data_IF_131688702330
#
_entry.id   IF_131688702330
#
_cell.length_a   1.000
_cell.length_b   1.000
_cell.length_c   1.000
_cell.angle_alpha   90.00
_cell.angle_beta   90.00
_cell.angle_gamma   90.00
#
_symmetry.space_group_name_H-M   'P 1'
#
loop_
_entity.id
_entity.type
_entity.pdbx_description
1 polymer ?
#
# COMPACT_ATOMS: atom_id res chain seq x y z
N UNK A 1 11.50 15.02 41.84
CA UNK A 1 12.17 13.84 41.30
C UNK A 1 12.65 13.80 39.98
N UNK A 2 13.42 14.80 39.42
CA UNK A 2 13.89 14.79 37.77
C UNK A 2 14.29 13.79 36.97
N UNK A 3 13.39 13.11 36.25
CA UNK A 3 13.89 12.17 35.41
C UNK A 3 13.96 12.71 33.62
N UNK A 4 14.82 14.20 34.25
CA UNK A 4 15.39 14.35 32.47
C UNK A 4 16.02 13.20 32.02
N UNK A 5 15.75 12.14 31.09
CA UNK A 5 16.46 11.36 30.76
C UNK A 5 17.23 12.24 29.24
N UNK A 6 18.07 12.69 29.29
CA UNK A 6 18.83 12.71 28.48
C UNK A 6 19.40 11.79 27.19
N UNK A 7 17.94 11.72 26.63
CA UNK A 7 18.59 10.91 25.30
C UNK A 7 19.23 11.45 24.08
N UNK A 8 20.31 10.73 24.13
CA UNK A 8 21.39 11.32 23.69
C UNK A 8 21.58 11.41 21.96
N UNK A 9 22.32 12.17 21.43
CA UNK A 9 22.66 12.92 20.05
C UNK A 9 22.37 11.37 19.08
N UNK A 10 22.95 10.06 19.24
CA UNK A 10 22.72 8.96 18.54
C UNK A 10 21.30 8.15 18.47
N UNK A 11 20.44 8.68 19.55
CA UNK A 11 18.97 8.50 19.37
C UNK A 11 18.42 9.42 18.58
N UNK A 12 18.26 10.02 18.65
CA UNK A 12 17.56 11.18 17.60
C UNK A 12 18.52 10.90 16.61
N UNK A 13 19.72 10.72 16.17
CA UNK A 13 19.89 9.74 14.80
C UNK A 13 19.05 8.91 14.38
N UNK A 14 19.14 7.74 14.92
CA UNK A 14 18.28 6.76 14.76
C UNK A 14 16.87 6.86 14.38
N UNK A 15 16.18 7.80 15.17
CA UNK A 15 15.03 7.74 15.21
C UNK A 15 14.22 8.42 13.65
N UNK A 16 15.16 9.34 13.55
CA UNK A 16 15.03 10.35 11.73
C UNK A 16 15.32 9.49 11.05
N UNK A 17 16.33 8.48 10.96
CA UNK A 17 16.76 7.26 9.96
C UNK A 17 15.38 6.48 9.88
N UNK A 18 15.16 5.77 10.79
CA UNK A 18 13.84 5.19 11.07
C UNK A 18 12.57 5.69 10.11
N UNK A 19 12.20 6.88 11.22
CA UNK A 19 10.99 7.85 10.57
C UNK A 19 11.74 8.00 8.73
N UNK A 20 12.48 8.31 8.52
CA UNK A 20 13.12 8.66 6.70
C UNK A 20 12.71 7.53 5.96
N UNK A 21 12.64 6.21 6.65
CA UNK A 21 12.71 5.11 6.12
C UNK A 21 11.14 4.63 5.60
N UNK A 22 10.48 5.26 7.14
CA UNK A 22 9.09 4.81 6.96
C UNK A 22 7.83 5.71 5.84
N UNK A 23 8.84 7.21 5.45
CA UNK A 23 8.77 7.65 4.59
C UNK A 23 8.88 7.02 3.13
N UNK A 24 10.14 6.46 2.95
CA UNK A 24 10.20 5.85 1.96
C UNK A 24 9.24 4.66 1.66
N UNK A 25 8.36 4.08 2.40
CA UNK A 25 7.52 2.85 2.14
C UNK A 25 6.04 3.66 1.51
N UNK A 26 5.88 5.16 1.74
CA UNK A 26 4.83 5.71 1.69
C UNK A 26 4.90 5.83 -0.13
N UNK A 27 5.22 5.70 -0.76
CA UNK A 27 5.39 5.17 -1.94
C UNK A 27 4.16 5.28 -3.30
N UNK A 28 2.76 6.14 -2.51
CA UNK A 28 1.52 6.06 -2.97
C UNK A 28 1.14 6.39 -4.14
N UNK A 29 2.07 7.10 -5.35
CA UNK A 29 2.05 6.73 -6.25
C UNK A 29 2.21 5.98 -7.31
N UNK A 30 2.69 5.00 -6.48
CA UNK A 30 3.00 3.85 -7.42
C UNK A 30 1.60 3.01 -6.99
N UNK A 31 1.26 3.00 -5.79
CA UNK A 31 0.05 2.40 -5.13
C UNK A 31 -1.37 3.11 -5.81
N UNK A 32 -1.65 4.14 -5.73
CA UNK A 32 -2.42 4.76 -6.92
C UNK A 32 -2.72 4.45 -8.22
N UNK A 33 -1.45 4.69 -8.94
CA UNK A 33 -1.49 3.88 -10.38
C UNK A 33 -1.67 2.31 -10.19
N UNK A 34 -0.90 1.22 -9.33
CA UNK A 34 -1.20 -0.39 -9.31
C UNK A 34 -2.68 -0.17 -9.30
N UNK A 35 -3.53 0.63 -8.78
CA UNK A 35 -4.97 0.55 -8.13
C UNK A 35 -6.21 1.09 -9.26
N UNK A 36 -5.15 2.36 -10.22
CA UNK A 36 -5.95 2.40 -11.25
C UNK A 36 -5.70 1.29 -12.26
N UNK A 37 -5.09 0.75 -12.57
CA UNK A 37 -4.82 -0.70 -13.35
C UNK A 37 -5.58 -1.15 -12.78
N UNK A 38 -5.66 -1.46 -11.93
CA UNK A 38 -6.77 -3.03 -11.26
C UNK A 38 -8.16 -2.72 -11.89
N UNK A 39 -8.29 -1.36 -11.41
CA UNK A 39 -9.82 -0.63 -11.71
C UNK A 39 -9.96 -1.14 -12.95
N UNK A 40 -9.23 -0.67 -14.15
CA UNK A 40 -9.20 -0.82 -15.61
C UNK A 40 -9.20 -2.03 -15.75
N UNK A 41 -8.23 -2.71 -15.49
CA UNK A 41 -8.25 -4.28 -15.42
C UNK A 41 -9.72 -5.17 -15.57
N UNK A 42 -10.27 -4.82 -14.05
CA UNK A 42 -11.74 -4.78 -13.97
C UNK A 42 -12.79 -4.63 -14.83
N UNK A 43 -13.09 -3.27 -15.39
CA UNK A 43 -13.81 -2.95 -15.66
C UNK A 43 -13.94 -3.08 -17.41
N UNK A 44 -12.38 -3.48 -17.95
CA UNK A 44 -12.75 -3.97 -19.25
C UNK A 44 -12.31 -5.56 -19.52
N UNK A 45 -12.13 -6.15 -18.43
CA UNK A 45 -11.83 -7.24 -18.36
C UNK A 45 -10.91 -8.07 -19.17
N UNK A 46 -9.50 -7.59 -18.55
CA UNK A 46 -8.38 -7.34 -19.31
C UNK A 46 -7.26 -7.54 -18.44
N UNK A 47 -6.89 -8.42 -18.41
CA UNK A 47 -5.49 -8.51 -17.41
C UNK A 47 -4.35 -7.87 -18.09
N UNK A 48 -4.16 -7.31 -19.47
CA UNK A 48 -3.38 -6.57 -19.97
C UNK A 48 -3.31 -5.41 -19.47
N UNK A 49 -4.22 -4.82 -19.25
CA UNK A 49 -4.38 -3.64 -18.30
C UNK A 49 -3.70 -3.21 -16.91
N UNK A 50 -3.68 -4.57 -16.11
CA UNK A 50 -3.10 -4.51 -14.95
C UNK A 50 -1.88 -4.45 -15.06
N UNK A 51 -1.25 -5.51 -15.90
CA UNK A 51 0.61 -5.75 -15.78
C UNK A 51 1.27 -4.44 -16.86
N UNK A 52 0.48 -3.87 -17.50
CA UNK A 52 0.63 -2.48 -18.47
C UNK A 52 0.71 -1.24 -17.34
N UNK A 53 -0.37 -1.74 -16.46
CA UNK A 53 -0.69 -0.08 -15.55
C UNK A 53 0.11 0.06 -14.50
N UNK A 54 0.36 -1.18 -14.29
CA UNK A 54 1.21 -1.53 -13.03
C UNK A 54 2.39 -1.23 -13.17
N UNK A 55 3.23 -2.11 -14.36
CA UNK A 55 4.52 -1.69 -14.55
C UNK A 55 5.04 0.06 -14.73
N UNK A 56 4.19 0.89 -15.65
CA UNK A 56 4.07 2.40 -15.95
C UNK A 56 3.87 3.20 -14.78
N UNK A 57 2.87 2.51 -13.81
CA UNK A 57 3.22 3.16 -12.38
C UNK A 57 4.32 3.16 -11.46
N UNK A 58 5.04 2.46 -11.34
CA UNK A 58 6.61 1.67 -11.08
C UNK A 58 7.53 2.54 -11.21
N UNK A 59 7.59 3.06 -12.89
CA UNK A 59 8.51 3.69 -13.86
C UNK A 59 8.41 5.40 -13.42
N UNK A 60 6.83 5.66 -13.37
CA UNK A 60 6.60 6.93 -13.18
C UNK A 60 7.02 7.09 -11.88
N UNK A 61 6.60 6.75 -10.83
CA UNK A 61 6.60 6.89 -9.43
C UNK A 61 8.02 6.76 -9.09
N UNK A 62 8.75 5.93 -8.99
CA UNK A 62 10.38 5.77 -9.20
C UNK A 62 10.92 6.84 -9.63
N UNK A 63 10.41 7.27 -10.98
CA UNK A 63 11.23 8.70 -11.28
C UNK A 63 10.47 9.85 -10.75
N UNK A 64 9.21 9.83 -10.47
CA UNK A 64 8.91 11.16 -9.94
C UNK A 64 9.71 10.96 -8.52
N UNK A 65 9.46 10.50 -7.45
CA UNK A 65 10.05 10.37 -6.30
C UNK A 65 11.48 10.56 -6.63
N UNK A 66 12.43 10.15 -7.36
CA UNK A 66 13.86 10.47 -7.45
C UNK A 66 14.05 11.50 -8.02
N UNK A 67 13.55 12.30 -8.85
CA UNK A 67 13.60 13.76 -9.22
C UNK A 67 13.65 14.47 -8.25
N UNK A 68 12.42 14.32 -7.13
CA UNK A 68 11.43 14.97 -6.22
C UNK A 68 12.49 15.55 -5.20
N UNK A 69 13.35 14.18 -4.72
CA UNK A 69 13.48 14.10 -3.33
C UNK A 69 14.75 13.30 -3.26
N UNK A 70 15.53 13.08 -4.69
CA UNK A 70 16.55 12.12 -5.07
C UNK A 70 16.72 10.68 -4.34
N UNK A 71 17.87 9.89 -4.80
CA UNK A 71 18.03 8.67 -4.35
C UNK A 71 18.05 8.31 -3.30
N UNK A 72 17.18 7.26 -2.37
CA UNK A 72 16.75 7.20 -1.08
C UNK A 72 17.90 5.93 -0.95
N UNK A 73 19.00 5.88 0.02
CA UNK A 73 19.73 4.82 0.25
C UNK A 73 19.16 3.63 0.95
N UNK A 74 18.53 2.80 0.50
CA UNK A 74 17.95 1.73 0.65
C UNK A 74 18.90 0.73 1.44
N UNK A 75 19.02 0.45 2.34
CA UNK A 75 19.73 -0.81 3.24
C UNK A 75 19.26 -2.09 2.76
N UNK A 76 20.25 -2.59 2.15
CA UNK A 76 20.18 -3.89 1.41
C UNK A 76 19.42 -5.41 2.33
N UNK A 77 19.64 -5.30 3.27
CA UNK A 77 19.12 -6.40 4.24
C UNK A 77 17.17 -6.12 4.37
N UNK A 78 17.28 -4.88 4.50
CA UNK A 78 15.56 -4.52 4.86
C UNK A 78 14.51 -4.45 3.56
N UNK A 79 15.24 -3.58 2.58
CA UNK A 79 14.78 -4.48 1.02
C UNK A 79 14.41 -5.96 1.02
N UNK A 80 15.26 -6.78 1.20
CA UNK A 80 14.68 -8.06 1.00
C UNK A 80 13.92 -8.36 2.04
N UNK A 81 13.22 -7.92 2.81
CA UNK A 81 12.49 -8.39 4.10
C UNK A 81 11.03 -8.10 3.48
N UNK A 82 11.21 -6.58 2.88
CA UNK A 82 10.33 -5.75 2.18
C UNK A 82 9.43 -6.69 0.94
N UNK A 83 10.75 -6.58 0.33
CA UNK A 83 10.26 -7.76 -1.12
C UNK A 83 10.08 -9.49 -0.96
N UNK A 84 10.32 -10.21 -0.06
CA UNK A 84 10.20 -11.07 0.77
C UNK A 84 8.47 -10.91 0.76
N UNK A 85 8.06 -10.31 1.94
CA UNK A 85 6.71 -9.74 2.49
C UNK A 85 5.80 -9.69 0.97
N UNK A 86 6.12 -8.39 0.23
CA UNK A 86 5.49 -8.29 -0.81
C UNK A 86 5.41 -8.85 -1.59
N UNK A 87 6.41 -10.60 -2.06
CA UNK A 87 6.50 -11.32 -2.77
C UNK A 87 5.16 -12.49 -2.21
N UNK A 88 5.03 -12.81 -0.83
CA UNK A 88 4.36 -13.62 -0.18
C UNK A 88 2.70 -12.71 -0.09
N UNK A 89 2.34 -11.84 -0.24
CA UNK A 89 0.93 -11.30 -0.66
C UNK A 89 0.40 -11.19 -1.57
N UNK A 90 1.59 -11.21 -2.67
CA UNK A 90 0.96 -10.69 -3.79
C UNK A 90 0.51 -12.56 -4.12
N UNK A 91 1.15 -13.75 -4.34
CA UNK A 91 1.05 -15.27 -4.01
C UNK A 91 -0.36 -15.71 -3.24
N UNK A 92 -0.60 -14.53 -1.91
CA UNK A 92 -1.63 -15.01 -1.23
C UNK A 92 -2.99 -14.65 -2.06
N UNK A 93 -3.13 -13.10 -2.36
CA UNK A 93 -4.02 -12.85 -3.66
C UNK A 93 -4.19 -13.22 -4.68
N UNK A 94 -2.96 -14.15 -5.51
CA UNK A 94 -3.23 -14.85 -6.26
C UNK A 94 -3.56 -16.17 -6.51
N UNK A 95 -3.55 -16.76 -5.15
CA UNK A 95 -4.30 -18.02 -5.00
C UNK A 95 -5.74 -17.88 -4.82
N UNK A 96 -6.02 -16.71 -3.71
CA UNK A 96 -7.26 -15.89 -3.48
C UNK A 96 -8.11 -15.90 -4.34
N UNK A 97 -7.56 -15.15 -5.18
CA UNK A 97 -8.35 -14.89 -6.66
C UNK A 97 -8.89 -15.75 -7.56
N UNK A 98 -7.60 -16.87 -7.56
CA UNK A 98 -7.97 -18.51 -7.80
C UNK A 98 -9.11 -19.23 -7.65
N UNK A 99 -9.29 -19.02 -5.87
CA UNK A 99 -10.23 -19.52 -5.24
C UNK A 99 -11.49 -18.96 -5.70
N UNK A 100 -11.86 -17.64 -6.03
CA UNK A 100 -12.91 -16.57 -6.41
C UNK A 100 -13.68 -16.62 -7.96
N UNK A 101 -12.66 -17.69 -8.53
CA UNK A 101 -12.64 -17.92 -10.18
C UNK A 101 -13.15 -19.27 -10.14
N UNK A 102 -12.50 -19.96 -9.57
CA UNK A 102 -12.97 -21.48 -9.73
C UNK A 102 -13.58 -22.33 -8.33
N UNK A 103 -14.00 -21.52 -7.65
CA UNK A 103 -14.84 -22.08 -6.71
C UNK A 103 -15.76 -21.44 -5.96
N UNK A 104 -16.53 -20.43 -6.77
CA UNK A 104 -17.50 -19.55 -6.02
C UNK A 104 -18.26 -19.93 -5.13
N UNK A 105 -17.95 -19.52 -3.58
CA UNK A 105 -18.37 -19.94 -2.41
C UNK A 105 -19.40 -18.93 -1.86
N UNK A 106 -19.61 -19.00 -0.58
CA UNK A 106 -20.88 -17.88 0.38
C UNK A 106 -19.57 -16.99 0.77
N UNK A 107 -18.25 -16.58 0.21
CA UNK A 107 -17.02 -15.54 0.31
C UNK A 107 -16.47 -15.39 -0.40
N UNK A 108 -15.94 -14.44 -0.68
CA UNK A 108 -14.90 -13.64 -1.71
C UNK A 108 -13.50 -14.06 -0.76
N UNK A 109 -12.73 -14.55 -1.57
CA UNK A 109 -11.28 -14.88 -0.45
C UNK A 109 -10.36 -13.57 -0.98
N UNK A 110 -10.90 -13.23 -2.27
CA UNK A 110 -9.36 -12.03 -2.24
C UNK A 110 -9.97 -10.37 -1.19
N UNK A 111 -11.20 -9.92 -1.41
CA UNK A 111 -11.35 -9.05 -0.10
C UNK A 111 -11.21 -9.50 1.14
N UNK A 112 -10.68 -11.41 1.73
CA UNK A 112 -10.70 -11.37 2.88
C UNK A 112 -9.67 -11.17 3.01
N UNK A 113 -8.79 -11.85 2.12
CA UNK A 113 -7.24 -12.14 2.39
C UNK A 113 -6.40 -10.65 2.09
N UNK A 114 -6.44 -9.60 1.12
CA UNK A 114 -6.02 -8.66 0.97
C UNK A 114 -6.22 -7.20 1.88
N UNK A 115 -7.61 -7.29 2.52
CA UNK A 115 -7.54 -6.42 3.74
C UNK A 115 -6.68 -6.75 4.78
N UNK A 116 -6.38 -7.56 5.48
CA UNK A 116 -5.70 -7.98 6.58
C UNK A 116 -4.22 -7.86 6.12
N UNK A 117 -3.96 -8.62 5.00
CA UNK A 117 -3.12 -8.79 4.50
C UNK A 117 -2.37 -7.11 4.57
N UNK A 118 -2.84 -6.47 3.64
CA UNK A 118 -2.63 -4.77 3.24
C UNK A 118 -2.66 -4.09 4.38
N UNK A 119 -3.53 -4.31 5.86
CA UNK A 119 -3.63 -3.66 7.23
C UNK A 119 -1.83 -3.98 7.96
N UNK A 120 -1.43 -5.25 8.05
CA UNK A 120 -0.78 -5.99 8.83
C UNK A 120 0.66 -5.46 8.22
N UNK A 121 0.87 -5.16 6.97
CA UNK A 121 2.38 -4.85 6.26
C UNK A 121 1.87 -3.46 6.31
N UNK A 122 0.79 -2.61 6.18
CA UNK A 122 0.81 -1.08 6.22
C UNK A 122 1.22 -0.65 8.26
N UNK A 123 0.79 -1.57 8.88
CA UNK A 123 1.23 -1.65 10.31
C UNK A 123 2.61 -1.71 10.99
N UNK A 124 3.23 -2.72 10.07
CA UNK A 124 5.02 -3.30 10.31
C UNK A 124 5.64 -1.80 9.37
N UNK A 125 4.87 -0.96 8.29
CA UNK A 125 5.82 -0.33 7.27
C UNK A 125 6.05 0.78 8.32
N UNK A 126 4.92 1.52 8.97
CA UNK A 126 4.39 2.53 9.29
C UNK A 126 4.60 2.70 11.02
N UNK A 127 5.37 2.27 11.77
CA UNK A 127 5.50 1.69 13.03
C UNK A 127 5.79 3.05 13.48
N UNK A 128 6.90 3.47 13.02
CA UNK A 128 7.00 4.84 13.58
C UNK A 128 5.88 6.53 13.43
N UNK A 129 5.32 6.18 12.03
CA UNK A 129 4.77 7.28 11.39
C UNK A 129 3.69 7.07 11.84
N UNK A 130 2.70 6.11 12.12
CA UNK A 130 1.22 5.71 12.74
C UNK A 130 0.21 5.17 11.46
N UNK A 131 -0.61 4.16 11.16
CA UNK A 131 -1.51 4.32 10.45
C UNK A 131 -2.50 5.76 10.73
N UNK A 132 -3.01 5.80 9.71
CA UNK A 132 -3.99 7.06 9.38
C UNK A 132 -5.70 6.20 9.57
N UNK A 133 -6.62 7.32 10.18
CA UNK A 133 -7.88 6.48 9.85
C UNK A 133 -8.28 5.76 8.65
N UNK A 134 -7.63 6.57 7.62
CA UNK A 134 -8.07 6.59 6.56
C UNK A 134 -7.38 4.58 6.03
N UNK A 135 -6.63 4.42 6.70
CA UNK A 135 -5.63 2.90 6.55
C UNK A 135 -7.06 1.77 7.02
N UNK A 136 -7.23 2.28 7.93
CA UNK A 136 -7.77 1.25 9.05
C UNK A 136 -9.37 1.40 8.13
N UNK A 137 -10.05 2.47 7.47
CA UNK A 137 -11.53 2.46 6.92
C UNK A 137 -11.30 1.46 5.47
N UNK A 138 -10.29 1.86 4.96
CA UNK A 138 -10.07 0.93 3.22
C UNK A 138 -9.84 -0.32 3.35
N UNK A 139 -8.86 -0.70 4.20
CA UNK A 139 -8.77 -2.43 4.89
C UNK A 139 -9.91 -2.93 5.11
N UNK A 140 -10.96 -2.25 6.47
CA UNK A 140 -11.50 -2.87 6.83
C UNK A 140 -12.75 -3.06 5.91
N UNK A 141 -13.26 -1.69 5.39
CA UNK A 141 -14.39 -1.80 4.44
C UNK A 141 -13.85 -3.04 3.08
N UNK A 142 -12.92 -3.08 3.07
CA UNK A 142 -11.92 -4.20 1.74
C UNK A 142 -12.49 -5.39 2.56
N UNK A 143 -12.06 -6.16 3.65
CA UNK A 143 -12.41 -6.81 3.95
C UNK A 143 -14.05 -7.40 4.17
N UNK A 144 -14.98 -6.31 4.83
CA UNK A 144 -16.58 -6.62 4.41
C UNK A 144 -16.90 -6.70 3.23
N UNK A 145 -16.35 -6.18 2.02
CA UNK A 145 -16.79 -6.71 0.61
C UNK A 145 -16.47 -8.36 0.84
N UNK A 146 -15.85 -9.04 1.46
CA UNK A 146 -16.04 -10.33 1.41
C UNK A 146 -17.18 -11.03 1.36
N UNK A 147 -18.06 -10.39 2.32
CA UNK A 147 -19.47 -11.02 2.68
C UNK A 147 -20.65 -10.51 2.13
N UNK A 148 -20.09 -9.31 0.73
CA UNK A 148 -21.19 -9.36 -0.40
C UNK A 148 -22.24 -10.43 -0.84
N UNK A 149 -21.47 -11.91 -0.95
CA UNK A 149 -22.35 -12.96 -1.34
C UNK A 149 -23.71 -13.33 -0.71
N UNK A 150 -22.86 -13.25 0.52
CA UNK A 150 -23.94 -13.56 1.84
C UNK A 150 -25.91 -12.81 1.62
N UNK A 151 -25.71 -11.85 0.71
CA UNK A 151 -27.01 -10.77 0.63
C UNK A 151 -27.65 -11.74 -0.52
N UNK A 152 -27.45 -12.57 -1.18
CA UNK A 152 -27.93 -13.09 -2.57
C UNK A 152 -26.89 -12.26 -3.85
N UNK A 153 -26.52 -11.72 -3.57
CA UNK A 153 -25.57 -11.34 -5.32
C UNK A 153 -24.80 -12.24 -5.35
N UNK A 154 -24.17 -12.56 -6.50
CA UNK A 154 -23.38 -13.12 -7.05
C UNK A 154 -22.72 -12.60 -7.88
N UNK A 155 -21.17 -11.77 -7.04
CA UNK A 155 -20.42 -10.95 -7.35
C UNK A 155 -19.26 -11.95 -8.50
N UNK A 156 -19.03 -11.02 -9.84
CA UNK A 156 -17.74 -12.18 -10.81
C UNK A 156 -17.01 -11.83 -10.00
N UNK A 157 -15.56 -12.79 -10.37
CA UNK A 157 -14.42 -12.47 -10.36
C UNK A 157 -13.48 -11.14 -10.45
N UNK A 158 -14.20 -10.29 -11.68
CA UNK A 158 -13.75 -9.07 -11.74
C UNK A 158 -14.40 -7.71 -10.82
N UNK A 159 -15.80 -8.31 -10.64
CA UNK A 159 -16.18 -7.67 -9.11
C UNK A 159 -15.43 -7.60 -8.29
N UNK A 160 -15.02 -8.72 -7.66
CA UNK A 160 -13.83 -8.98 -6.40
C UNK A 160 -12.16 -7.82 -6.69
N UNK A 161 -11.99 -8.21 -8.31
CA UNK A 161 -10.82 -7.57 -8.73
C UNK A 161 -11.26 -5.55 -8.01
N UNK A 162 -12.04 -5.25 -8.49
CA UNK A 162 -12.84 -3.78 -8.53
C UNK A 162 -12.66 -3.56 -6.80
N UNK A 163 -13.17 -4.39 -6.14
CA UNK A 163 -13.61 -4.02 -4.66
C UNK A 163 -12.03 -3.99 -3.83
N UNK A 164 -10.61 -4.29 -4.80
CA UNK A 164 -9.49 -4.51 -4.43
C UNK A 164 -8.83 -3.09 -5.00
N UNK A 165 -9.15 -2.62 -6.03
CA UNK A 165 -8.42 -1.12 -6.56
C UNK A 165 -9.06 0.28 -5.53
N UNK A 166 -9.98 -0.25 -5.61
CA UNK A 166 -10.29 2.00 -4.42
C UNK A 166 -9.96 1.58 -3.46
N UNK A 167 -9.38 0.61 -2.49
CA UNK A 167 -9.23 0.95 -1.42
C UNK A 167 -7.55 1.62 -1.46
N UNK A 168 -6.79 0.88 -2.56
CA UNK A 168 -5.01 1.09 -3.32
C UNK A 168 -5.03 2.59 -3.68
N UNK A 169 -6.51 2.69 -4.12
CA UNK A 169 -6.23 4.25 -4.49
C UNK A 169 -6.79 5.04 -3.60
N UNK A 170 -7.40 4.96 -2.62
CA UNK A 170 -7.17 5.74 -1.24
C UNK A 170 -6.11 5.83 -0.07
N UNK A 171 -5.57 4.27 0.11
CA UNK A 171 -4.18 4.30 0.47
C UNK A 171 -3.46 4.77 -0.10
N UNK A 172 -3.01 4.75 -1.18
CA UNK A 172 -1.84 5.63 -2.16
C UNK A 172 -1.88 7.05 -2.37
N UNK A 173 -3.17 7.87 -2.57
CA UNK A 173 -3.36 9.22 -1.88
C UNK A 173 -3.26 9.76 -0.66
N UNK A 174 -3.65 8.95 0.58
CA UNK A 174 -3.46 9.54 1.37
C UNK A 174 -1.83 9.29 2.04
N UNK A 175 -1.34 8.12 1.46
CA UNK A 175 0.37 8.53 1.47
C UNK A 175 1.23 8.61 0.96
N UNK A 176 0.96 9.27 -0.66
CA UNK A 176 1.21 9.99 -1.13
C UNK A 176 1.21 11.31 -0.89
N UNK A 177 -0.29 11.95 0.24
CA UNK A 177 -0.31 13.02 0.51
C UNK A 177 0.88 13.34 1.90
N UNK A 178 0.68 12.49 3.02
CA UNK A 178 1.36 12.12 3.92
C UNK A 178 3.13 12.34 3.35
N UNK A 179 3.61 11.94 2.31
CA UNK A 179 4.79 11.81 1.86
C UNK A 179 4.98 12.97 1.39
N UNK A 180 4.64 13.45 0.57
CA UNK A 180 5.12 15.17 0.07
C UNK A 180 4.60 16.17 1.55
N UNK A 181 3.88 16.15 2.70
CA UNK A 181 3.52 17.27 3.46
C UNK A 181 4.39 17.08 4.16
N UNK A 182 5.55 16.21 4.51
CA UNK A 182 6.70 15.88 5.51
C UNK A 182 7.73 16.09 4.69
N UNK A 183 8.08 16.07 3.20
CA UNK A 183 9.13 16.45 2.70
C UNK A 183 9.25 17.71 2.00
N UNK A 184 7.10 18.19 1.86
CA UNK A 184 7.75 19.73 1.36
C UNK A 184 8.01 20.74 2.43
N UNK A 185 7.74 20.77 3.48
CA UNK A 185 8.17 21.25 4.97
C UNK A 185 9.50 21.41 4.69
N UNK A 186 10.60 20.56 4.36
CA UNK A 186 12.24 21.04 4.08
C UNK A 186 12.75 21.45 2.79
N UNK A 187 12.01 22.09 2.00
CA UNK A 187 12.35 22.26 0.86
C UNK A 187 13.08 24.04 1.48
N UNK A 188 13.88 24.63 1.37
CA UNK A 188 14.22 25.95 1.46
C UNK A 188 14.26 26.84 -0.28
N UNK A 189 12.48 26.89 -0.65
CA UNK A 189 12.72 27.77 -2.03
C UNK A 189 11.49 28.50 -1.93
N UNK A 190 11.00 29.10 -0.70
CA UNK A 190 10.20 30.20 0.14
C UNK A 190 11.04 30.89 1.45
N UNK A 191 12.27 31.84 1.19
CA UNK A 191 12.30 32.77 1.45
C UNK A 191 13.75 33.61 0.46
#
# INVERSE_FOLDING_TARGET
MDATQHTGPATDLQDRIAVSKDYDMLQGLITVGTGISILLAAATRDFTWMAVGSCLSVAIGVTWYEKRYGKARSTRSRSAVTVLFSILVILAVVIASGFDQWRPGPLLWTPLVAGPLMLAGKWAGLRHTGLTMWHWISCVALTLCAFIPLFGYHPSFWFAMGTLALPLIVIGSVDHQRLVSALGKGTPDEQ
#
